data_IF_541881186961
#
_entry.id   IF_541881186961
#
_cell.length_a   1.000
_cell.length_b   1.000
_cell.length_c   1.000
_cell.angle_alpha   90.00
_cell.angle_beta   90.00
_cell.angle_gamma   90.00
#
_symmetry.space_group_name_H-M   'P 1'
#
loop_
_entity.id
_entity.type
_entity.pdbx_description
1 polymer ?
#
# COMPACT_ATOMS: atom_id res chain seq x y z
N UNK A 1 0.01 -8.60 -6.76
CA UNK A 1 0.12 -7.24 -6.51
C UNK A 1 1.33 -7.11 -5.67
N UNK A 2 1.93 -5.91 -5.97
CA UNK A 2 3.41 -5.58 -5.70
C UNK A 2 2.92 -4.24 -4.58
N UNK A 3 3.24 -3.90 -3.46
CA UNK A 3 3.12 -2.41 -3.14
C UNK A 3 4.14 -2.22 -1.49
N UNK A 4 5.36 -3.31 -2.18
CA UNK A 4 6.94 -3.00 -1.37
C UNK A 4 7.72 -1.99 -2.29
N UNK A 5 8.26 -0.73 -1.72
CA UNK A 5 8.83 -0.15 -2.39
C UNK A 5 10.29 -0.92 -2.92
N UNK A 6 10.61 -1.08 -3.68
CA UNK A 6 11.98 -1.56 -4.75
C UNK A 6 11.61 -3.15 -4.56
N UNK A 7 10.72 -3.84 -4.10
CA UNK A 7 10.21 -5.28 -4.29
C UNK A 7 9.10 -5.50 -5.43
N UNK A 8 9.56 -5.17 -6.72
CA UNK A 8 8.87 -5.33 -7.68
C UNK A 8 9.83 -6.39 -8.57
N UNK A 9 10.58 -6.57 -8.67
CA UNK A 9 11.86 -7.21 -9.10
C UNK A 9 12.02 -8.66 -8.48
N UNK A 10 11.60 -8.61 -6.94
CA UNK A 10 11.58 -10.19 -6.10
C UNK A 10 9.84 -10.64 -6.29
N UNK A 11 9.23 -9.67 -6.47
CA UNK A 11 7.93 -9.90 -6.94
C UNK A 11 7.71 -10.27 -8.55
N UNK A 12 7.70 -10.15 -9.21
CA UNK A 12 7.69 -11.36 -10.32
C UNK A 12 8.52 -12.70 -10.50
N UNK A 13 9.37 -12.82 -9.70
CA UNK A 13 10.08 -14.21 -9.18
C UNK A 13 8.57 -15.38 -8.94
N UNK A 14 7.98 -14.25 -8.27
CA UNK A 14 6.54 -15.30 -7.74
C UNK A 14 5.55 -15.41 -8.42
N UNK A 15 5.37 -14.83 -9.56
CA UNK A 15 4.45 -15.12 -10.38
C UNK A 15 4.82 -15.89 -11.73
N UNK A 16 3.13 -17.02 -11.64
CA UNK A 16 3.78 -17.95 -13.15
C UNK A 16 3.56 -17.40 -13.79
N UNK A 17 4.38 -18.50 -14.89
CA UNK A 17 4.79 -17.72 -16.26
C UNK A 17 3.08 -17.52 -17.46
N UNK A 18 3.31 -16.74 -18.29
CA UNK A 18 2.02 -15.58 -18.54
C UNK A 18 1.46 -15.33 -17.55
N UNK A 19 1.02 -14.99 -16.37
CA UNK A 19 0.68 -14.48 -15.11
C UNK A 19 0.83 -12.73 -15.04
N UNK A 20 0.01 -12.59 -14.10
CA UNK A 20 0.24 -10.55 -14.36
C UNK A 20 0.30 -10.28 -12.80
N UNK A 21 1.15 -9.16 -13.14
CA UNK A 21 1.92 -8.49 -12.25
C UNK A 21 1.54 -7.07 -11.72
N UNK A 22 0.50 -6.41 -10.78
CA UNK A 22 0.05 -5.09 -10.96
C UNK A 22 1.10 -4.86 -9.76
N UNK A 23 1.80 -3.52 -10.03
CA UNK A 23 2.24 -2.76 -8.95
C UNK A 23 1.97 -1.17 -9.11
N UNK A 24 1.99 -0.99 -7.71
CA UNK A 24 1.90 0.48 -6.95
C UNK A 24 2.59 1.46 -6.50
N UNK A 25 3.93 1.09 -6.95
CA UNK A 25 5.23 1.28 -6.77
C UNK A 25 5.78 1.41 -8.39
N UNK A 26 6.73 3.16 -8.00
CA UNK A 26 7.26 3.31 -9.66
C UNK A 26 8.60 2.21 -9.90
N UNK A 27 8.52 1.11 -9.75
CA UNK A 27 9.94 0.29 -9.70
C UNK A 27 9.05 -1.38 -10.65
N UNK A 28 8.69 -0.45 -12.12
CA UNK A 28 7.78 -2.31 -12.83
C UNK A 28 9.73 -2.76 -13.11
N UNK A 29 9.45 -4.29 -12.65
CA UNK A 29 10.40 -4.48 -13.25
C UNK A 29 10.29 -4.92 -15.04
N UNK A 30 11.28 -5.53 -15.54
CA UNK A 30 11.58 -5.92 -16.82
C UNK A 30 10.49 -7.04 -17.05
N UNK A 31 10.21 -7.06 -18.03
CA UNK A 31 9.14 -8.16 -18.70
C UNK A 31 10.14 -8.98 -19.02
N UNK A 32 9.35 -10.30 -18.55
CA UNK A 32 9.88 -11.60 -18.55
C UNK A 32 8.92 -13.27 -18.53
N UNK A 33 9.29 -14.13 -19.31
CA UNK A 33 8.39 -15.15 -18.85
C UNK A 33 6.90 -15.18 -19.32
N UNK A 34 6.51 -13.84 -20.25
CA UNK A 34 5.06 -13.38 -20.84
C UNK A 34 4.60 -13.16 -19.44
N UNK A 35 4.98 -12.65 -18.39
CA UNK A 35 4.23 -11.83 -17.32
C UNK A 35 3.68 -10.48 -18.17
N UNK A 36 2.05 -10.54 -17.72
CA UNK A 36 1.95 -9.65 -18.00
C UNK A 36 2.45 -8.08 -16.62
N UNK A 37 2.72 -7.09 -16.97
CA UNK A 37 2.82 -5.96 -15.72
C UNK A 37 2.25 -4.72 -15.97
N UNK A 38 1.00 -4.69 -14.99
CA UNK A 38 0.57 -3.28 -14.61
C UNK A 38 0.79 -2.55 -14.05
N UNK A 39 2.03 -0.98 -13.70
CA UNK A 39 1.87 0.13 -12.61
C UNK A 39 0.39 0.84 -12.99
N UNK A 40 0.14 0.79 -11.22
CA UNK A 40 -0.79 1.54 -11.31
C UNK A 40 -0.07 3.07 -11.05
N UNK A 41 -0.91 3.83 -11.41
CA UNK A 41 -0.38 5.08 -10.97
C UNK A 41 -1.65 5.72 -10.10
N UNK A 42 -1.28 6.25 -8.82
CA UNK A 42 -2.25 6.64 -7.94
C UNK A 42 -2.85 8.36 -8.76
N UNK A 43 -4.30 8.43 -8.73
CA UNK A 43 -4.65 9.34 -9.37
C UNK A 43 -5.73 10.17 -8.06
N UNK A 44 -5.72 11.45 -7.69
CA UNK A 44 -6.43 11.76 -6.65
C UNK A 44 -8.34 11.71 -7.14
N UNK A 45 -8.60 10.96 -5.91
CA UNK A 45 -10.09 10.96 -6.13
C UNK A 45 -10.49 10.66 -4.96
N UNK A 46 -11.33 12.21 -4.94
CA UNK A 46 -12.13 12.30 -3.38
C UNK A 46 -13.52 11.62 -3.33
N UNK A 47 -14.17 11.11 -5.09
CA UNK A 47 -15.27 10.56 -4.44
C UNK A 47 -15.09 9.35 -4.08
N UNK A 48 -14.30 8.03 -4.46
CA UNK A 48 -13.73 7.10 -4.75
C UNK A 48 -13.46 7.15 -3.21
N UNK A 49 -12.80 8.11 -2.13
CA UNK A 49 -12.29 7.72 -0.96
C UNK A 49 -14.10 8.23 -0.17
N UNK A 50 -14.78 8.77 -0.73
CA UNK A 50 -15.89 9.22 0.40
C UNK A 50 -16.42 8.28 0.19
N UNK A 51 -16.69 6.96 -0.91
CA UNK A 51 -17.32 5.88 -0.93
C UNK A 51 -16.60 4.60 0.18
N UNK A 52 -15.08 4.52 0.18
CA UNK A 52 -14.31 4.03 0.79
C UNK A 52 -14.65 4.06 2.29
N UNK A 53 -14.92 5.52 2.99
CA UNK A 53 -15.15 6.01 4.21
C UNK A 53 -16.79 5.31 4.78
N UNK A 54 -17.18 5.44 3.64
CA UNK A 54 -18.98 4.66 4.14
C UNK A 54 -19.09 3.48 4.50
N UNK A 55 -17.99 2.71 3.42
CA UNK A 55 -17.71 1.29 3.68
C UNK A 55 -17.29 1.57 4.87
N UNK A 56 -16.03 2.08 5.50
CA UNK A 56 -15.46 1.72 6.56
C UNK A 56 -16.55 1.92 7.54
N UNK A 57 -16.95 3.31 7.72
CA UNK A 57 -18.50 3.67 8.59
C UNK A 57 -19.47 2.15 9.02
N UNK A 58 -19.71 1.80 7.70
CA UNK A 58 -20.97 0.75 7.90
C UNK A 58 -19.90 -0.57 8.05
N UNK A 59 -18.54 -0.97 8.45
CA UNK A 59 -18.25 -2.22 8.79
C UNK A 59 -17.83 -2.99 7.70
N UNK A 60 -18.37 -2.48 6.51
CA UNK A 60 -18.17 -3.52 5.25
C UNK A 60 -16.18 -3.81 4.58
N UNK A 61 -15.59 -2.61 5.51
CA UNK A 61 -14.21 -2.04 4.71
C UNK A 61 -13.91 -2.21 6.72
N UNK A 62 -12.50 -2.72 6.58
CA UNK A 62 -11.50 -2.66 8.04
C UNK A 62 -10.64 -2.25 7.79
N UNK A 63 -9.39 -1.18 8.55
CA UNK A 63 -8.47 -0.86 8.17
C UNK A 63 -7.63 -0.56 9.97
N UNK A 64 -7.15 -1.63 9.86
CA UNK A 64 -5.82 -2.20 11.38
C UNK A 64 -5.21 -0.90 11.45
N UNK A 65 -5.27 -0.36 12.49
CA UNK A 65 -4.40 0.76 13.39
C UNK A 65 -3.50 0.04 13.99
N UNK A 66 -2.31 0.26 13.68
CA UNK A 66 -1.02 -0.24 14.56
C UNK A 66 -0.73 0.32 15.92
N UNK A 67 -0.96 1.60 15.68
CA UNK A 67 -0.20 2.87 16.62
C UNK A 67 -1.03 4.23 16.86
N UNK A 68 -1.49 5.22 17.73
CA UNK A 68 -1.81 6.23 17.74
C UNK A 68 -1.10 7.08 18.56
N UNK A 69 -0.73 8.27 17.57
CA UNK A 69 0.29 9.35 18.62
C UNK A 69 -0.72 10.50 18.82
N UNK A 70 -0.07 11.34 19.63
CA UNK A 70 -0.76 12.68 19.73
C UNK A 70 0.29 13.27 18.50
N UNK A 71 -0.27 14.66 17.80
CA UNK A 71 0.89 15.59 16.69
C UNK A 71 1.87 15.82 17.68
N UNK A 72 2.10 15.96 18.68
CA UNK A 72 3.32 16.53 19.21
C UNK A 72 4.29 15.40 19.06
N UNK A 73 3.68 14.07 19.07
CA UNK A 73 4.89 13.37 19.00
C UNK A 73 5.03 12.44 17.43
N UNK A 74 4.54 13.56 16.66
CA UNK A 74 4.80 12.84 14.83
C UNK A 74 5.91 12.54 14.84
N UNK A 75 7.41 12.67 15.26
CA UNK A 75 8.44 12.38 14.90
C UNK A 75 8.50 10.71 15.08
N UNK A 76 8.01 10.42 16.31
CA UNK A 76 8.12 9.20 17.06
C UNK A 76 7.16 8.02 16.13
N UNK A 77 6.00 8.70 15.73
CA UNK A 77 4.63 8.41 14.66
C UNK A 77 5.74 8.07 13.35
N UNK A 78 6.65 8.85 12.61
CA UNK A 78 7.51 8.84 11.28
C UNK A 78 8.03 7.55 11.58
N UNK A 79 9.08 7.77 12.59
CA UNK A 79 10.09 6.50 12.91
C UNK A 79 9.16 5.23 13.18
N UNK A 80 7.92 4.93 13.70
CA UNK A 80 7.19 3.77 13.88
C UNK A 80 6.50 3.74 12.53
N UNK A 81 6.18 3.85 11.81
CA UNK A 81 5.86 3.98 10.43
C UNK A 81 6.74 3.89 9.46
N UNK A 82 8.20 4.00 9.44
CA UNK A 82 9.08 3.81 8.58
C UNK A 82 10.09 2.56 8.87
N UNK A 83 10.07 2.49 10.32
CA UNK A 83 10.69 0.83 10.62
C UNK A 83 10.30 -0.31 10.23
N UNK A 84 9.22 -0.64 9.31
CA UNK A 84 9.00 -1.63 9.47
C UNK A 84 7.99 -2.56 10.31
N UNK A 85 7.20 -3.37 9.61
CA UNK A 85 6.58 -4.42 10.69
C UNK A 85 5.42 -3.72 11.72
N UNK A 86 4.73 -2.60 11.51
CA UNK A 86 4.30 -2.05 12.65
C UNK A 86 2.21 -2.88 12.29
N UNK A 87 2.46 -3.55 11.05
CA UNK A 87 1.55 -4.09 10.84
C UNK A 87 -0.40 -3.90 10.87
N UNK A 88 0.12 -2.52 10.63
CA UNK A 88 -1.24 -1.31 10.35
C UNK A 88 -0.68 -0.06 9.99
N UNK A 89 -2.06 0.80 10.32
CA UNK A 89 -1.94 2.07 9.78
C UNK A 89 -1.01 2.77 11.11
N UNK A 90 -0.11 3.92 11.22
CA UNK A 90 -0.14 4.97 12.17
C UNK A 90 -0.50 6.08 12.22
N UNK A 91 -1.38 6.12 13.04
CA UNK A 91 -2.06 7.47 13.31
C UNK A 91 -1.73 8.80 13.78
N UNK A 92 -1.79 9.43 13.59
CA UNK A 92 -1.84 11.03 14.35
C UNK A 92 -2.92 11.95 14.89
N UNK A 93 -3.28 12.21 16.17
CA UNK A 93 -4.23 12.83 16.17
C UNK A 93 -4.21 14.12 16.88
N UNK A 94 -4.81 15.08 16.22
CA UNK A 94 -4.50 16.55 16.59
C UNK A 94 -4.79 16.90 18.07
#
# INVERSE_FOLDING_TARGET
ANAVPNGSADAIGTVRDGGHLATITQDPPDEERGIEISPVIVEPDGRALGELAELLAAGELEVSVAATFPLEEAAGAFAAATGGGAGGAVVLRP
#
